data_IF_681484846932
#
_entry.id   IF_681484846932
#
_cell.length_a   1.000
_cell.length_b   1.000
_cell.length_c   1.000
_cell.angle_alpha   90.00
_cell.angle_beta   90.00
_cell.angle_gamma   90.00
#
_symmetry.space_group_name_H-M   'P 1'
#
loop_
_entity.id
_entity.type
_entity.pdbx_description
1 polymer ?
#
# COMPACT_ATOMS: atom_id res chain seq x y z
N UNK A 1 -14.32 -8.98 11.78
CA UNK A 1 -13.18 -9.33 10.97
C UNK A 1 -12.40 -8.36 11.41
N UNK A 2 -10.95 -8.71 11.15
CA UNK A 2 -9.27 -7.96 11.15
C UNK A 2 -9.31 -7.63 9.70
N UNK A 3 -9.12 -5.93 9.54
CA UNK A 3 -8.53 -5.86 8.38
C UNK A 3 -7.67 -4.57 8.56
N UNK A 4 -6.07 -5.52 7.80
CA UNK A 4 -5.17 -4.38 7.55
C UNK A 4 -4.89 -3.65 6.32
N UNK A 5 -4.80 -2.58 6.55
CA UNK A 5 -4.52 -1.68 5.21
C UNK A 5 -3.28 -1.52 5.00
N UNK A 6 -3.10 -1.69 3.97
CA UNK A 6 -1.45 -1.26 3.67
C UNK A 6 -1.55 -0.31 2.08
N UNK A 7 -1.16 0.81 2.58
CA UNK A 7 -1.07 2.02 1.24
C UNK A 7 0.07 3.04 1.59
N UNK A 8 1.43 3.14 0.53
CA UNK A 8 2.34 3.88 1.03
C UNK A 8 1.80 5.85 1.23
N UNK A 9 0.32 6.23 0.94
CA UNK A 9 -0.21 8.00 1.22
C UNK A 9 -0.77 7.41 2.67
N UNK A 10 -0.39 8.71 3.36
CA UNK A 10 -1.02 8.33 4.76
C UNK A 10 -2.44 8.78 4.78
N UNK A 11 -2.64 10.00 3.55
CA UNK A 11 -3.81 10.18 3.46
C UNK A 11 -5.20 9.17 2.85
N UNK A 12 -4.70 8.42 2.20
CA UNK A 12 -5.34 7.26 1.60
C UNK A 12 -6.04 6.27 2.94
N UNK A 13 -5.00 5.70 3.16
CA UNK A 13 -4.79 5.04 4.87
C UNK A 13 -5.93 5.66 5.80
N UNK A 14 -6.01 7.02 6.02
CA UNK A 14 -6.95 7.48 7.27
C UNK A 14 -8.21 7.45 5.87
N UNK A 15 -7.89 7.79 4.92
CA UNK A 15 -9.16 7.56 4.10
C UNK A 15 -10.46 6.27 4.50
N UNK A 16 -9.16 5.50 3.85
CA UNK A 16 -9.93 3.95 3.92
C UNK A 16 -10.31 3.41 5.11
N UNK A 17 -9.19 4.05 6.56
CA UNK A 17 -9.64 3.52 8.06
C UNK A 17 -11.17 4.30 8.21
N UNK A 18 -11.00 5.39 8.06
CA UNK A 18 -12.35 5.94 8.17
C UNK A 18 -13.48 5.32 7.72
N UNK A 19 -13.59 5.17 6.51
CA UNK A 19 -15.16 4.53 5.68
C UNK A 19 -15.21 2.93 6.18
N UNK A 20 -14.06 2.18 6.42
CA UNK A 20 -14.40 0.86 6.29
C UNK A 20 -14.57 0.84 8.43
N UNK A 21 -14.01 1.62 8.95
CA UNK A 21 -14.65 1.37 10.47
C UNK A 21 -16.19 2.12 10.70
N UNK A 22 -16.90 2.61 9.55
CA UNK A 22 -18.13 2.57 9.97
C UNK A 22 -19.25 1.40 9.36
N UNK A 23 -18.30 0.23 9.43
CA UNK A 23 -19.22 -0.75 8.97
C UNK A 23 -19.39 -1.79 10.30
N UNK A 24 -20.86 -2.25 10.93
CA UNK A 24 -20.23 -3.00 12.11
C UNK A 24 -19.75 -4.36 11.86
N UNK A 25 -18.93 -4.86 12.85
CA UNK A 25 -17.95 -5.84 12.88
C UNK A 25 -17.08 -5.81 11.99
N UNK A 26 -16.58 -4.74 11.14
CA UNK A 26 -14.87 -4.66 10.77
C UNK A 26 -13.87 -3.79 12.23
N UNK A 27 -12.85 -4.52 12.06
CA UNK A 27 -11.81 -3.40 13.18
C UNK A 27 -10.83 -3.27 12.31
N UNK A 28 -10.05 -2.21 12.07
CA UNK A 28 -8.69 -2.10 11.71
C UNK A 28 -7.54 -1.80 12.42
N UNK A 29 -6.82 -3.33 13.10
CA UNK A 29 -6.18 -2.81 13.99
C UNK A 29 -4.60 -2.13 13.62
N UNK A 30 -4.02 -1.82 12.55
CA UNK A 30 -3.84 -1.12 12.10
C UNK A 30 -3.24 -1.05 10.53
N UNK A 31 -2.63 -0.04 10.22
CA UNK A 31 -2.57 0.78 8.88
C UNK A 31 -0.87 1.17 8.58
N UNK A 32 -0.61 0.93 7.57
CA UNK A 32 0.61 0.47 7.41
C UNK A 32 1.34 0.86 5.94
N UNK A 33 2.31 2.04 5.68
CA UNK A 33 2.99 2.29 4.61
C UNK A 33 3.65 0.99 3.71
N UNK A 34 4.28 0.23 4.19
CA UNK A 34 5.32 -0.94 3.17
C UNK A 34 4.52 -2.14 3.18
N UNK A 35 5.40 -2.74 2.65
CA UNK A 35 5.29 -3.97 2.44
C UNK A 35 6.02 -4.97 3.20
N UNK A 36 7.04 -4.35 3.99
CA UNK A 36 7.56 -5.26 5.12
C UNK A 36 6.77 -4.71 6.60
N UNK A 37 6.64 -3.98 6.81
CA UNK A 37 5.72 -3.64 7.67
C UNK A 37 4.42 -4.80 7.29
N UNK A 38 3.52 -4.63 6.40
CA UNK A 38 2.68 -5.67 6.24
C UNK A 38 2.60 -7.27 6.57
N UNK A 39 4.03 -7.68 5.83
CA UNK A 39 4.09 -8.77 5.86
C UNK A 39 4.38 -9.01 7.62
N UNK A 40 5.44 -8.27 8.24
CA UNK A 40 5.62 -8.67 9.70
C UNK A 40 4.06 -8.65 10.48
N UNK A 41 3.12 -7.73 10.45
CA UNK A 41 1.92 -8.10 10.63
C UNK A 41 1.43 -9.33 10.35
N UNK A 42 0.99 -9.64 9.19
CA UNK A 42 0.35 -10.65 8.89
C UNK A 42 0.76 -11.54 9.28
N UNK A 43 2.04 -11.91 9.40
CA UNK A 43 2.83 -13.22 10.18
C UNK A 43 2.48 -13.17 11.37
N UNK A 44 2.44 -12.64 12.38
CA UNK A 44 2.30 -12.60 13.84
C UNK A 44 1.18 -12.28 14.05
N UNK A 45 -0.02 -11.40 13.58
CA UNK A 45 -1.18 -10.99 13.82
C UNK A 45 -2.47 -11.44 13.29
N UNK A 46 -2.03 -12.29 11.80
CA UNK A 46 -2.94 -12.96 11.20
C UNK A 46 -4.49 -12.27 10.68
N UNK A 47 -4.56 -10.79 10.57
CA UNK A 47 -5.74 -10.55 9.91
C UNK A 47 -6.71 -11.16 9.18
N UNK A 48 -7.92 -10.73 8.94
CA UNK A 48 -8.65 -11.67 7.90
C UNK A 48 -8.26 -11.21 6.73
N UNK A 49 -8.27 -10.42 6.33
CA UNK A 49 -7.49 -9.41 5.13
C UNK A 49 -6.67 -8.75 4.88
N UNK A 50 -5.80 -8.30 4.30
CA UNK A 50 -5.03 -7.23 3.87
C UNK A 50 -6.06 -6.78 2.12
N UNK A 51 -5.76 -5.10 2.90
CA UNK A 51 -6.44 -3.84 1.53
C UNK A 51 -4.92 -3.69 0.57
N UNK A 52 -4.65 -3.67 0.12
CA UNK A 52 -3.05 -3.42 -0.56
C UNK A 52 -2.86 -1.92 -1.53
N UNK A 53 -2.40 -0.93 -1.36
CA UNK A 53 -2.46 0.13 -3.23
C UNK A 53 -1.91 -0.74 -3.62
N UNK A 54 -2.42 -0.64 -4.98
CA UNK A 54 -1.81 -1.06 -6.80
C UNK A 54 -0.05 -0.48 -6.53
N UNK A 55 0.28 0.25 -6.05
CA UNK A 55 1.64 0.73 -6.55
C UNK A 55 2.75 0.19 -5.40
N UNK A 56 1.75 -0.57 -4.25
CA UNK A 56 2.65 -2.04 -3.21
C UNK A 56 2.47 -3.10 -4.20
N UNK A 57 1.48 -3.40 -4.74
CA UNK A 57 1.27 -4.65 -5.53
C UNK A 57 2.14 -4.71 -6.77
N UNK A 58 2.51 -3.54 -7.19
CA UNK A 58 3.67 -3.36 -7.98
C UNK A 58 5.44 -3.55 -8.35
N UNK A 59 5.39 -3.77 -6.99
CA UNK A 59 6.79 -3.99 -6.49
C UNK A 59 6.78 -5.68 -6.36
N UNK A 60 8.32 -6.26 -6.84
CA UNK A 60 8.37 -7.89 -6.82
C UNK A 60 8.07 -8.45 -5.65
N UNK A 61 8.24 -7.68 -4.29
CA UNK A 61 8.46 -7.93 -3.20
C UNK A 61 6.97 -8.50 -2.48
N UNK A 62 6.22 -7.98 -3.69
CA UNK A 62 4.86 -8.36 -3.59
C UNK A 62 4.43 -9.74 -3.57
N UNK A 63 5.29 -10.72 -4.03
CA UNK A 63 4.87 -12.10 -4.99
C UNK A 63 5.38 -13.07 -2.96
N UNK A 64 6.65 -12.47 -2.32
CA UNK A 64 6.42 -13.19 -0.79
C UNK A 64 5.35 -12.79 -0.40
N UNK A 65 4.67 -11.46 -0.12
CA UNK A 65 3.76 -11.57 0.70
C UNK A 65 2.38 -12.00 0.40
N UNK A 66 2.50 -12.30 -1.08
CA UNK A 66 1.19 -12.91 -1.90
C UNK A 66 1.34 -14.38 -1.61
N UNK A 67 1.97 -15.27 -1.23
CA UNK A 67 2.69 -16.47 -1.05
C UNK A 67 2.63 -16.78 0.39
N UNK A 68 2.96 -15.79 1.34
CA UNK A 68 2.33 -15.90 2.97
C UNK A 68 0.78 -15.66 3.15
N UNK A 69 0.74 -14.88 2.47
CA UNK A 69 -1.40 -14.53 2.92
C UNK A 69 -2.02 -16.04 2.23
N UNK A 70 -1.56 -16.48 0.70
CA UNK A 70 -2.01 -17.86 0.93
C UNK A 70 -1.93 -18.68 1.47
N UNK A 71 -0.50 -19.01 1.79
CA UNK A 71 -0.61 -20.39 3.27
C UNK A 71 -1.06 -19.52 4.00
N UNK A 72 -1.23 -18.64 4.90
CA UNK A 72 -2.05 -18.16 6.23
C UNK A 72 -3.76 -18.38 6.21
N UNK A 73 -3.61 -18.53 4.50
CA UNK A 73 -5.25 -18.35 4.22
C UNK A 73 -6.03 -16.61 4.70
N UNK A 74 -5.09 -16.06 4.27
CA UNK A 74 -5.40 -14.60 4.36
C UNK A 74 -6.03 -14.10 3.24
N UNK A 75 -7.27 -13.21 3.12
CA UNK A 75 -7.69 -12.26 1.92
C UNK A 75 -6.97 -11.40 1.77
N UNK A 76 -6.84 -10.88 0.22
CA UNK A 76 -6.08 -9.94 -0.20
C UNK A 76 -6.60 -9.49 -1.32
N UNK A 77 -7.13 -7.80 -0.85
CA UNK A 77 -7.77 -7.13 -1.95
C UNK A 77 -6.52 -6.07 -2.49
N UNK A 78 -6.18 -5.88 -3.71
CA UNK A 78 -5.30 -4.59 -4.21
C UNK A 78 -6.41 -3.57 -4.94
N UNK A 79 -6.35 -2.56 -4.06
CA UNK A 79 -6.59 -1.68 -5.00
C UNK A 79 -6.75 -0.78 -6.35
N UNK A 80 -7.18 -0.71 -7.53
CA UNK A 80 -6.60 0.30 -8.64
C UNK A 80 -6.54 0.89 -8.38
N UNK A 81 -5.64 1.76 -8.99
CA UNK A 81 -4.78 3.10 -9.22
C UNK A 81 -6.60 3.89 -9.93
N UNK A 82 -6.40 5.07 -8.84
CA UNK A 82 -7.37 6.08 -9.21
C UNK A 82 -7.43 6.59 -10.31
N UNK A 83 -8.08 6.40 -12.04
CA UNK A 83 -7.47 7.08 -13.19
C UNK A 83 -8.18 8.13 -12.94
N UNK A 84 -7.19 9.73 -12.67
CA UNK A 84 -7.66 10.71 -12.59
C UNK A 84 -6.50 11.74 -11.53
N UNK A 85 -5.64 10.55 -10.74
CA UNK A 85 -4.98 11.70 -9.82
C UNK A 85 -3.55 12.01 -10.17
N UNK A 86 -2.92 12.93 -9.29
CA UNK A 86 -1.85 13.83 -10.18
C UNK A 86 -0.68 12.41 -10.05
N UNK A 87 0.13 12.08 -11.11
CA UNK A 87 1.23 11.04 -11.25
C UNK A 87 2.14 12.22 -10.12
N UNK A 88 2.77 11.71 -9.16
CA UNK A 88 3.92 12.25 -8.42
C UNK A 88 5.04 11.91 -9.85
N UNK A 89 5.08 13.33 -10.26
CA UNK A 89 6.46 13.33 -11.42
C UNK A 89 7.80 13.31 -10.72
N UNK A 90 8.71 12.87 -11.13
CA UNK A 90 9.74 12.11 -10.63
C UNK A 90 10.57 12.80 -11.42
N UNK A 91 11.10 14.38 -10.42
CA UNK A 91 11.67 14.89 -11.43
C UNK A 91 13.16 14.70 -11.48
N UNK A 92 14.04 13.83 -12.62
CA UNK A 92 15.08 13.95 -13.25
C UNK A 92 15.71 15.28 -13.02
N UNK A 93 16.06 16.58 -12.26
CA UNK A 93 16.87 17.60 -12.45
C UNK A 93 18.22 16.81 -13.39
N UNK A 94 18.42 16.91 -14.79
CA UNK A 94 20.10 16.83 -15.01
C UNK A 94 20.21 18.73 -15.60
N UNK A 95 20.42 19.50 -14.50
CA UNK A 95 20.63 20.85 -15.55
C UNK A 95 22.21 20.49 -16.31
N UNK A 96 21.82 20.89 -17.31
CA UNK A 96 23.03 21.13 -18.39
C UNK A 96 23.28 22.47 -18.69
N UNK A 97 24.20 22.74 -17.44
CA UNK A 97 25.20 24.28 -17.99
C UNK A 97 25.82 24.20 -19.34
N UNK A 98 25.17 24.65 -20.19
CA UNK A 98 26.26 25.00 -21.03
C UNK A 98 26.69 26.32 -21.00
N UNK A 99 28.25 26.69 -20.41
CA UNK A 99 28.51 27.79 -20.39
C UNK A 99 29.14 28.04 -22.18
N UNK A 100 28.58 28.79 -23.23
CA UNK A 100 28.91 29.55 -24.41
C UNK A 100 29.85 30.17 -23.83
N UNK A 101 31.50 30.13 -24.56
CA UNK A 101 32.15 31.57 -24.24
C UNK A 101 32.37 32.29 -25.88
N UNK A 102 31.87 33.60 -25.77
CA UNK A 102 33.07 34.45 -26.40
C UNK A 102 32.83 35.95 -25.47
#
# INVERSE_FOLDING_TARGET
MQILIAHESAAERGRISNRLSRHPGVSIPRAVPDLTQTYDFAEHQQPDCVILSGGLAAHPEFELLASLLSLLGIGCIVLAPRPGGPQSASNGSSATARRIGQ
#
